data_IF_631408038173
#
_entry.id   IF_631408038173
#
_cell.length_a   1.000
_cell.length_b   1.000
_cell.length_c   1.000
_cell.angle_alpha   90.00
_cell.angle_beta   90.00
_cell.angle_gamma   90.00
#
_symmetry.space_group_name_H-M   'P 1'
#
loop_
_entity.id
_entity.type
_entity.pdbx_description
1 polymer ?
#
# COMPACT_ATOMS: atom_id res chain seq x y z
N UNK A 1 61.73 -34.04 14.27
CA UNK A 1 62.98 -33.57 13.33
C UNK A 1 62.41 -32.50 12.66
N UNK A 2 61.98 -30.85 13.35
CA UNK A 2 62.79 -29.29 13.27
C UNK A 2 63.19 -29.31 12.20
N UNK A 3 62.19 -27.96 11.99
CA UNK A 3 63.04 -26.59 12.79
C UNK A 3 62.25 -25.30 12.70
N UNK A 4 61.99 -24.68 13.67
CA UNK A 4 61.42 -23.03 13.92
C UNK A 4 62.09 -21.81 13.25
N UNK A 5 61.02 -21.18 12.95
CA UNK A 5 61.90 -20.16 13.30
C UNK A 5 61.02 -18.74 13.54
N UNK A 6 61.42 -18.19 14.25
CA UNK A 6 60.36 -16.64 14.72
C UNK A 6 61.04 -15.15 13.78
N UNK A 7 60.31 -14.47 13.44
CA UNK A 7 61.08 -13.10 13.35
C UNK A 7 59.67 -12.13 13.43
N UNK A 8 59.96 -11.11 14.74
CA UNK A 8 59.24 -9.71 14.96
C UNK A 8 59.65 -8.64 13.77
N UNK A 9 59.07 -7.89 13.68
CA UNK A 9 58.84 -6.17 12.54
C UNK A 9 57.81 -5.81 13.48
N UNK A 10 58.34 -4.31 14.36
CA UNK A 10 57.89 -3.19 14.58
C UNK A 10 56.95 -2.32 14.14
N UNK A 11 56.00 -2.29 14.57
CA UNK A 11 55.32 -1.63 13.95
C UNK A 11 55.37 0.09 14.26
N UNK A 12 55.56 1.12 13.66
CA UNK A 12 56.36 2.78 13.98
C UNK A 12 54.64 3.40 14.26
N UNK A 13 55.15 4.11 15.44
CA UNK A 13 53.78 4.78 15.49
C UNK A 13 53.72 5.74 14.68
N UNK A 14 52.51 6.58 13.94
CA UNK A 14 52.77 7.77 13.09
C UNK A 14 51.40 8.48 14.04
N UNK A 15 51.99 9.54 14.75
CA UNK A 15 51.58 10.37 14.98
C UNK A 15 50.92 11.47 14.28
N UNK A 16 49.22 11.59 13.66
CA UNK A 16 49.17 12.43 12.81
C UNK A 16 48.10 13.44 13.92
N UNK A 17 47.95 14.50 13.32
CA UNK A 17 47.45 15.81 14.32
C UNK A 17 46.37 16.01 13.34
N UNK A 18 45.19 16.29 14.32
CA UNK A 18 43.97 17.13 13.70
C UNK A 18 44.10 17.69 12.57
N UNK A 19 42.61 18.03 11.64
CA UNK A 19 41.63 18.57 12.24
C UNK A 19 40.65 18.56 10.96
N UNK A 20 39.25 18.66 11.01
CA UNK A 20 38.38 19.43 10.70
C UNK A 20 37.77 18.54 8.99
N UNK A 21 36.78 17.87 8.99
CA UNK A 21 35.98 17.51 7.81
C UNK A 21 34.52 17.73 8.81
N UNK A 22 34.25 18.81 9.20
CA UNK A 22 32.99 18.83 9.73
C UNK A 22 31.88 19.35 8.57
N UNK A 23 31.09 18.18 8.08
CA UNK A 23 29.69 18.13 7.42
C UNK A 23 29.19 16.65 7.72
N UNK A 24 29.26 15.44 8.63
CA UNK A 24 27.99 14.59 8.29
C UNK A 24 27.25 15.04 7.16
N UNK A 25 26.73 14.99 5.95
CA UNK A 25 25.39 14.89 5.45
C UNK A 25 24.55 13.79 6.04
N UNK A 26 23.93 14.33 7.51
CA UNK A 26 23.17 13.56 7.94
C UNK A 26 22.11 12.47 6.95
N UNK A 27 22.41 12.22 6.14
CA UNK A 27 20.96 11.51 5.43
C UNK A 27 20.07 11.07 6.30
N UNK A 28 19.10 11.89 6.32
CA UNK A 28 17.78 11.44 7.72
C UNK A 28 17.81 9.83 7.41
N UNK A 29 18.09 8.68 8.12
CA UNK A 29 18.12 7.47 8.32
C UNK A 29 16.65 7.30 8.36
N UNK A 30 16.19 7.77 8.21
CA UNK A 30 13.90 7.55 9.04
C UNK A 30 13.29 7.44 7.44
N UNK A 31 13.44 6.62 7.05
CA UNK A 31 12.40 6.08 5.79
C UNK A 31 11.06 6.46 6.36
N UNK A 32 10.42 7.60 5.60
CA UNK A 32 8.95 8.13 5.63
C UNK A 32 8.22 7.10 5.81
N UNK A 33 7.67 6.83 7.03
CA UNK A 33 6.97 5.60 7.51
C UNK A 33 5.11 6.16 7.21
N UNK A 34 4.51 5.89 6.20
CA UNK A 34 2.85 6.11 6.32
C UNK A 34 2.16 5.95 7.29
N UNK A 35 1.92 6.65 8.52
CA UNK A 35 0.97 5.61 9.57
C UNK A 35 -0.27 6.24 9.44
N UNK A 36 -1.02 5.36 9.30
CA UNK A 36 -2.63 5.18 9.35
C UNK A 36 -2.84 5.64 10.39
N UNK A 37 -3.63 7.14 10.70
CA UNK A 37 -4.18 7.90 11.69
C UNK A 37 -5.27 7.15 12.12
N UNK A 38 -5.57 6.55 12.80
CA UNK A 38 -6.79 5.79 13.22
C UNK A 38 -8.10 7.11 13.72
N UNK A 39 -7.99 8.00 13.74
CA UNK A 39 -8.63 9.30 14.26
C UNK A 39 -8.85 10.48 12.76
N UNK A 40 -8.27 9.85 11.63
CA UNK A 40 -8.38 10.77 10.62
C UNK A 40 -9.96 10.87 10.20
N UNK A 41 -10.63 11.89 9.97
CA UNK A 41 -11.20 11.84 9.44
C UNK A 41 -12.15 11.18 8.45
N UNK A 42 -13.32 10.25 8.44
CA UNK A 42 -13.66 9.29 7.66
C UNK A 42 -13.82 9.79 5.79
N UNK A 43 -13.86 9.21 4.45
CA UNK A 43 -13.40 9.81 3.59
C UNK A 43 -14.84 9.78 3.34
N UNK A 44 -15.54 10.42 2.56
CA UNK A 44 -16.90 11.00 2.30
C UNK A 44 -17.03 9.62 0.52
N UNK A 45 -18.00 8.91 0.79
CA UNK A 45 -17.92 7.57 -0.33
C UNK A 45 -17.79 8.44 -1.86
N UNK A 46 -17.10 8.03 -2.55
CA UNK A 46 -17.15 8.02 -3.77
C UNK A 46 -18.74 8.01 -4.30
N UNK A 47 -18.85 6.97 -4.50
CA UNK A 47 -20.22 6.37 -5.40
C UNK A 47 -21.40 6.49 -4.17
N UNK A 48 -22.24 7.13 -4.14
CA UNK A 48 -23.38 7.27 -3.50
C UNK A 48 -24.47 5.98 -3.93
N UNK A 49 -25.25 5.43 -2.99
CA UNK A 49 -26.34 4.60 -2.94
C UNK A 49 -27.20 4.85 -4.23
N UNK A 50 -27.24 3.84 -5.01
CA UNK A 50 -28.02 3.75 -6.27
C UNK A 50 -27.29 4.41 -7.30
N UNK A 51 -26.35 4.94 -6.91
CA UNK A 51 -24.92 5.29 -8.40
C UNK A 51 -25.39 4.17 -9.14
N UNK A 52 -25.13 4.42 -10.20
CA UNK A 52 -24.83 3.28 -11.73
C UNK A 52 -23.11 3.14 -11.42
N UNK A 53 -22.00 1.88 -11.07
CA UNK A 53 -20.94 1.89 -11.85
C UNK A 53 -20.61 0.84 -12.92
N UNK A 54 -19.34 0.30 -12.83
CA UNK A 54 -18.91 -0.38 -14.15
C UNK A 54 -17.61 -1.22 -13.47
N UNK A 55 -17.81 -2.29 -13.62
CA UNK A 55 -16.46 -3.07 -13.41
C UNK A 55 -15.81 -4.02 -14.11
N UNK A 56 -14.61 -4.72 -14.17
CA UNK A 56 -13.85 -5.93 -14.82
C UNK A 56 -14.55 -6.96 -14.13
N UNK A 57 -14.64 -7.96 -14.84
CA UNK A 57 -15.33 -8.72 -14.47
C UNK A 57 -14.95 -9.89 -15.47
N UNK A 58 -14.43 -11.54 -14.64
CA UNK A 58 -14.05 -12.68 -15.15
C UNK A 58 -15.23 -13.30 -15.65
N UNK A 59 -15.20 -13.71 -16.64
CA UNK A 59 -16.22 -14.30 -16.94
C UNK A 59 -15.47 -16.41 -17.28
N UNK A 60 -15.68 -17.09 -16.74
CA UNK A 60 -14.18 -18.15 -17.58
C UNK A 60 -12.85 -17.25 -17.23
N UNK A 61 -12.23 -17.62 -19.22
CA UNK A 61 -11.20 -17.00 -19.14
C UNK A 61 -11.05 -15.70 -20.20
N UNK A 62 -12.28 -15.27 -20.20
CA UNK A 62 -12.58 -13.76 -20.17
C UNK A 62 -12.56 -12.65 -19.31
N UNK A 63 -12.18 -11.35 -19.66
CA UNK A 63 -12.21 -10.27 -19.13
C UNK A 63 -13.92 -8.74 -19.59
N UNK A 64 -14.61 -9.36 -18.98
CA UNK A 64 -15.85 -8.06 -19.50
C UNK A 64 -15.80 -7.11 -18.60
N UNK A 65 -17.05 -6.32 -19.01
CA UNK A 65 -17.67 -5.07 -18.05
C UNK A 65 -18.84 -5.39 -17.71
N UNK A 66 -18.51 -5.24 -16.68
CA UNK A 66 -19.93 -5.67 -16.29
C UNK A 66 -20.77 -4.32 -15.23
N UNK A 67 -21.87 -4.08 -15.33
CA UNK A 67 -22.61 -2.64 -14.88
C UNK A 67 -23.72 -3.14 -13.86
N UNK A 68 -23.38 -2.20 -12.80
CA UNK A 68 -24.22 -2.77 -11.44
C UNK A 68 -24.37 -1.19 -11.08
N UNK A 69 -25.28 -1.27 -9.77
CA UNK A 69 -26.18 0.20 -9.23
C UNK A 69 -25.34 -0.56 -7.69
N UNK A 70 -24.84 0.73 -7.00
CA UNK A 70 -24.63 0.50 -5.52
C UNK A 70 -25.87 0.38 -4.79
N UNK A 71 -26.08 -0.58 -3.85
CA UNK A 71 -26.72 -0.93 -2.88
C UNK A 71 -26.63 -0.14 -1.48
N UNK A 72 -25.09 -0.28 -1.26
CA UNK A 72 -24.89 0.14 -0.06
C UNK A 72 -23.69 0.21 -0.26
N UNK A 73 -22.75 1.30 0.70
CA UNK A 73 -21.20 1.53 1.01
C UNK A 73 -20.65 1.93 2.33
N UNK A 74 -19.81 1.04 2.67
CA UNK A 74 -19.58 1.13 3.89
C UNK A 74 -17.47 1.47 4.16
N UNK A 75 -17.25 2.77 5.29
CA UNK A 75 -15.78 2.52 5.25
C UNK A 75 -15.20 1.59 6.37
N UNK A 76 -14.29 0.63 5.59
CA UNK A 76 -13.40 -0.47 6.47
C UNK A 76 -12.40 0.35 7.26
N UNK A 77 -12.32 0.63 8.12
CA UNK A 77 -11.38 1.57 9.14
C UNK A 77 -10.10 0.96 9.18
N UNK A 78 -9.79 -0.57 9.46
CA UNK A 78 -8.42 -1.05 9.21
C UNK A 78 -8.15 -1.28 8.06
N UNK A 79 -8.82 -0.89 7.37
CA UNK A 79 -8.04 -0.95 6.04
C UNK A 79 -8.48 0.59 5.32
N UNK A 80 -8.35 1.24 5.89
CA UNK A 80 -8.69 2.59 5.12
C UNK A 80 -9.02 3.13 3.86
N UNK A 81 -10.18 2.31 3.67
CA UNK A 81 -11.00 2.20 2.06
C UNK A 81 -12.29 2.24 2.45
N UNK A 82 -13.17 2.86 1.23
CA UNK A 82 -14.53 2.27 1.53
C UNK A 82 -14.73 1.39 0.40
N UNK A 83 -15.93 0.24 0.95
CA UNK A 83 -16.03 -0.70 0.41
C UNK A 83 -17.97 -0.69 -0.16
N UNK A 84 -18.35 -1.61 -1.09
CA UNK A 84 -19.52 -1.21 -1.69
C UNK A 84 -20.17 -2.53 -1.98
N UNK A 85 -21.15 -2.76 -1.96
CA UNK A 85 -22.07 -3.60 -2.33
C UNK A 85 -22.71 -3.37 -3.09
N UNK A 86 -22.82 -4.27 -4.72
CA UNK A 86 -23.58 -4.35 -5.87
C UNK A 86 -24.87 -4.55 -5.93
N UNK A 87 -25.65 -4.19 -6.84
CA UNK A 87 -27.02 -5.02 -7.42
C UNK A 87 -26.79 -5.05 -8.79
N UNK A 88 -27.39 -6.18 -9.28
CA UNK A 88 -27.39 -6.64 -11.06
C UNK A 88 -28.70 -5.44 -11.11
N UNK A 89 -28.58 -4.42 -12.15
CA UNK A 89 -29.36 -3.83 -12.85
C UNK A 89 -31.22 -4.39 -13.14
N UNK A 90 -30.97 -5.72 -13.75
CA UNK A 90 -32.25 -6.09 -14.18
C UNK A 90 -32.86 -6.82 -12.89
N UNK A 91 -32.02 -7.66 -12.29
CA UNK A 91 -32.94 -8.19 -11.12
C UNK A 91 -32.48 -7.79 -9.76
N UNK A 92 -32.50 -6.61 -9.72
CA UNK A 92 -32.40 -5.82 -8.32
C UNK A 92 -31.98 -6.94 -7.16
N UNK A 93 -31.14 -7.66 -7.40
CA UNK A 93 -30.36 -8.76 -6.29
C UNK A 93 -28.65 -8.29 -6.04
N UNK A 94 -28.10 -8.48 -4.82
CA UNK A 94 -27.39 -8.59 -4.65
C UNK A 94 -26.23 -9.15 -5.65
N UNK A 95 -25.32 -9.03 -6.13
CA UNK A 95 -24.07 -9.46 -7.27
C UNK A 95 -23.29 -10.26 -5.89
N UNK A 96 -22.72 -11.64 -6.10
CA UNK A 96 -21.89 -12.01 -6.06
C UNK A 96 -22.23 -12.51 -4.32
N UNK A 97 -23.61 -12.66 -4.11
CA UNK A 97 -23.80 -13.05 -2.71
C UNK A 97 -23.46 -11.91 -2.12
N UNK A 98 -23.84 -10.60 -2.41
CA UNK A 98 -23.42 -9.28 -1.53
C UNK A 98 -21.91 -9.18 -0.85
N UNK A 99 -21.12 -9.74 -1.71
CA UNK A 99 -19.81 -9.01 -1.81
C UNK A 99 -19.37 -7.82 -1.56
N UNK A 100 -18.35 -7.67 -1.13
CA UNK A 100 -17.64 -5.78 -0.76
C UNK A 100 -17.11 -6.06 -1.49
N UNK A 101 -16.91 -4.60 -2.58
CA UNK A 101 -15.81 -4.24 -4.03
C UNK A 101 -15.16 -3.38 -3.74
N UNK A 102 -14.26 -2.87 -3.77
CA UNK A 102 -13.54 -1.69 -3.34
C UNK A 102 -13.91 -1.14 -4.10
N UNK A 103 -13.26 0.53 -3.82
CA UNK A 103 -13.61 1.69 -4.65
C UNK A 103 -12.56 2.08 -5.68
N UNK A 104 -11.42 0.89 -5.81
CA UNK A 104 -10.82 1.27 -6.51
C UNK A 104 -10.76 0.68 -8.10
N UNK A 105 -11.63 -0.21 -8.05
CA UNK A 105 -12.24 -1.78 -8.77
C UNK A 105 -13.40 -1.18 -9.51
N UNK A 106 -13.81 -0.18 -9.00
CA UNK A 106 -15.22 0.28 -9.74
C UNK A 106 -15.01 1.65 -10.30
N UNK A 107 -15.64 1.91 -11.30
CA UNK A 107 -15.71 3.57 -12.20
C UNK A 107 -17.13 3.58 -12.14
N UNK A 108 -17.44 5.26 -12.57
CA UNK A 108 -18.57 5.47 -12.39
C UNK A 108 -19.12 5.51 -13.61
N UNK A 109 -20.56 4.62 -13.79
CA UNK A 109 -21.12 4.34 -14.65
C UNK A 109 -21.85 5.91 -15.73
N UNK A 110 -21.53 5.94 -16.91
CA UNK A 110 -22.15 6.71 -17.63
C UNK A 110 -23.83 6.56 -18.13
#
# INVERSE_FOLDING_TARGET
MSTNALENQSTVTVETEYLENSADETVPGIKSGVRLDINAAKPEPRFRDGAQVHMSEKIGSTRMKGSYQISKSRFSGSKGYTEYQLLEPLTQSLHNKGAWYREKDLKQGS
#
